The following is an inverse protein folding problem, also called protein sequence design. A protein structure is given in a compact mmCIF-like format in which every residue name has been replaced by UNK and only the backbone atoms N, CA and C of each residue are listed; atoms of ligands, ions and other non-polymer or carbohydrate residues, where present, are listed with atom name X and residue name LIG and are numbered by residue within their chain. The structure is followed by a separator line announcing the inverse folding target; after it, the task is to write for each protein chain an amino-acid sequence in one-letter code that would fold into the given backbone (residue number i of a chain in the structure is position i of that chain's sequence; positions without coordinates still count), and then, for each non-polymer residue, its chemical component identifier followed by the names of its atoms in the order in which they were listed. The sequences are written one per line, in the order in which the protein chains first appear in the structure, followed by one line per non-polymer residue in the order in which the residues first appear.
data_IF_391020881347
#
_entry.id   IF_391020881347
#
_cell.length_a   1.000
_cell.length_b   1.000
_cell.length_c   1.000
_cell.angle_alpha   90.00
_cell.angle_beta   90.00
_cell.angle_gamma   90.00
#
_symmetry.space_group_name_H-M   'P 1'
#
loop_
_entity.id
_entity.type
_entity.pdbx_description
1 polymer ?
#
# COMPACT_ATOMS: atom_id res chain seq x y z
N UNK A 1 12.86 -1.40 -1.55
CA UNK A 1 11.22 -1.43 -2.49
C UNK A 1 12.08 -2.23 -4.25
N UNK A 2 12.82 -2.72 -3.90
CA UNK A 2 12.39 -3.31 -5.69
C UNK A 2 11.45 -4.84 -5.48
N UNK A 3 10.33 -4.63 -6.46
CA UNK A 3 9.18 -5.12 -6.83
C UNK A 3 8.04 -4.14 -6.72
N UNK A 4 8.29 -3.31 -7.85
CA UNK A 4 6.42 -3.17 -8.16
C UNK A 4 6.19 -4.33 -8.91
N UNK A 5 5.15 -5.28 -8.66
CA UNK A 5 5.55 -6.43 -9.88
C UNK A 5 4.34 -5.95 -10.54
N UNK A 6 5.04 -5.57 -11.38
CA UNK A 6 4.96 -5.42 -12.98
C UNK A 6 4.11 -6.57 -13.01
N UNK A 7 2.34 -6.73 -12.90
CA UNK A 7 2.10 -7.76 -13.84
C UNK A 7 0.62 -6.93 -14.23
N UNK A 8 1.24 -7.20 -15.98
CA UNK A 8 0.31 -6.55 -16.72
C UNK A 8 -0.93 -7.92 -16.75
N UNK A 9 -2.24 -7.08 -17.01
CA UNK A 9 -2.93 -6.09 -17.10
C UNK A 9 -3.26 -5.45 -15.47
N UNK A 10 -3.05 -6.13 -14.73
CA UNK A 10 -3.50 -5.65 -13.24
C UNK A 10 -2.89 -4.30 -12.68
N UNK A 11 -1.83 -3.96 -12.83
CA UNK A 11 -0.56 -3.35 -12.02
C UNK A 11 -1.01 -2.12 -12.76
N UNK A 12 -1.59 -2.27 -14.35
CA UNK A 12 -1.37 -0.47 -14.74
C UNK A 12 -2.76 -0.06 -14.42
N UNK A 13 -3.95 -1.16 -14.09
CA UNK A 13 -5.30 -0.35 -13.91
C UNK A 13 -5.35 -0.47 -12.43
N UNK A 14 -4.94 -0.87 -11.37
CA UNK A 14 -5.03 -0.66 -10.10
C UNK A 14 -4.13 0.56 -9.70
N UNK A 15 -3.06 0.83 -10.76
CA UNK A 15 -2.03 2.34 -9.93
C UNK A 15 -3.22 3.28 -10.87
N UNK A 16 -3.96 3.60 -11.08
CA UNK A 16 -4.89 4.24 -11.94
C UNK A 16 -5.65 4.86 -10.06
N UNK A 17 -6.31 3.65 -9.27
CA UNK A 17 -7.18 4.23 -8.36
C UNK A 17 -6.08 4.45 -7.19
N UNK A 18 -4.95 3.80 -7.46
CA UNK A 18 -4.28 3.87 -6.11
C UNK A 18 -3.82 5.51 -5.31
N UNK A 19 -4.48 5.75 -4.27
CA UNK A 19 -3.91 7.53 -3.65
C UNK A 19 -3.93 7.23 -2.48
N UNK A 20 -3.01 8.06 -1.34
CA UNK A 20 -2.64 8.32 -0.22
C UNK A 20 -2.50 9.10 0.32
N UNK A 21 -2.58 10.71 -0.08
CA UNK A 21 -3.00 11.97 0.25
C UNK A 21 -3.54 12.12 1.39
N UNK A 22 -4.20 11.72 1.79
CA UNK A 22 -4.93 12.35 3.64
C UNK A 22 -5.90 10.93 3.67
N UNK A 23 -6.57 10.72 4.51
CA UNK A 23 -7.54 9.69 5.11
C UNK A 23 -8.27 9.47 4.10
N UNK A 24 -9.17 10.46 3.48
CA UNK A 24 -10.27 10.59 2.24
C UNK A 24 -9.71 9.84 1.18
N UNK A 25 -8.80 10.20 0.68
CA UNK A 25 -7.92 9.87 -0.89
C UNK A 25 -7.48 8.30 -0.24
N UNK A 26 -7.07 7.67 0.80
CA UNK A 26 -6.94 6.48 1.37
C UNK A 26 -8.12 5.31 1.12
N UNK A 27 -9.31 5.94 1.63
CA UNK A 27 -10.51 5.23 2.03
C UNK A 27 -10.77 5.05 0.39
N UNK A 28 -10.76 6.30 -0.53
CA UNK A 28 -11.71 5.99 -1.32
C UNK A 28 -10.67 4.82 -2.44
N UNK A 29 -9.22 5.29 -2.18
CA UNK A 29 -8.38 4.25 -2.99
C UNK A 29 -8.72 2.66 -2.28
N UNK A 30 -8.68 2.48 -0.71
CA UNK A 30 -8.76 1.47 -0.50
C UNK A 30 -9.84 0.84 -1.15
N UNK A 31 -10.94 1.33 -1.03
CA UNK A 31 -12.39 0.66 -1.15
C UNK A 31 -12.53 0.18 -2.66
N UNK A 32 -12.13 1.14 -4.00
CA UNK A 32 -12.01 0.63 -5.36
C UNK A 32 -10.89 -0.58 -5.12
N UNK A 33 -9.93 -0.09 -4.69
CA UNK A 33 -8.99 -1.49 -4.88
C UNK A 33 -9.32 -3.02 -4.19
N UNK A 34 -10.69 -2.72 -3.33
CA UNK A 34 -11.20 -3.69 -2.56
C UNK A 34 -12.35 -4.14 -3.53
N UNK A 35 -13.24 -3.24 -4.12
CA UNK A 35 -13.86 -3.89 -5.04
C UNK A 35 -12.99 -4.53 -6.61
N UNK A 36 -11.88 -4.61 -6.81
CA UNK A 36 -11.26 -4.98 -8.02
C UNK A 36 -10.49 -6.67 -7.19
N UNK A 37 -10.16 -6.53 -6.31
CA UNK A 37 -9.74 -7.73 -5.36
C UNK A 37 -11.06 -8.61 -5.50
N UNK A 38 -12.38 -8.24 -4.93
CA UNK A 38 -13.20 -8.75 -5.09
C UNK A 38 -14.07 -9.29 -6.73
N UNK A 39 -13.74 -8.58 -7.36
CA UNK A 39 -14.17 -8.76 -8.28
C UNK A 39 -12.79 -9.57 -9.27
N UNK A 40 -11.88 -9.82 -9.08
CA UNK A 40 -10.78 -10.90 -9.47
C UNK A 40 -11.13 -12.04 -8.62
N UNK A 41 -11.44 -12.18 -7.21
CA UNK A 41 -11.78 -13.46 -6.53
C UNK A 41 -13.02 -14.62 -7.63
N UNK A 42 -14.13 -13.53 -7.94
CA UNK A 42 -15.35 -14.22 -8.60
C UNK A 42 -15.03 -14.48 -9.59
N UNK A 43 -14.06 -14.22 -10.69
CA UNK A 43 -13.81 -14.84 -12.01
C UNK A 43 -12.47 -16.15 -11.58
N UNK A 44 -12.44 -16.37 -10.40
CA UNK A 44 -11.08 -17.18 -9.35
C UNK A 44 -9.42 -16.50 -10.41
N UNK A 45 -9.56 -15.60 -10.32
CA UNK A 45 -8.51 -14.82 -10.31
C UNK A 45 -7.62 -14.55 -9.67
N UNK A 46 -6.78 -15.68 -8.80
CA UNK A 46 -5.76 -15.84 -7.86
C UNK A 46 -4.36 -14.72 -8.59
N UNK A 47 -4.30 -14.03 -9.74
CA UNK A 47 -2.91 -13.26 -9.63
C UNK A 47 -3.28 -12.00 -9.58
N UNK A 48 -4.88 -11.70 -10.00
CA UNK A 48 -5.49 -10.25 -10.01
C UNK A 48 -5.91 -9.88 -8.23
N UNK A 49 -6.26 -11.06 -7.90
CA UNK A 49 -6.71 -10.86 -6.19
C UNK A 49 -4.98 -10.20 -5.96
N UNK A 50 -4.26 -11.15 -5.35
CA UNK A 50 -2.94 -10.93 -4.54
C UNK A 50 -2.66 -9.40 -5.08
N UNK A 51 -2.22 -9.35 -6.52
CA UNK A 51 -1.97 -8.18 -6.77
C UNK A 51 -2.44 -6.97 -6.56
N UNK A 52 -3.97 -7.09 -6.62
CA UNK A 52 -4.78 -6.02 -5.47
C UNK A 52 -4.35 -6.13 -4.07
N UNK A 53 -4.77 -6.79 -3.48
CA UNK A 53 -3.81 -6.88 -1.94
C UNK A 53 -2.72 -6.29 -1.57
N UNK A 54 -1.61 -6.92 -2.55
CA UNK A 54 -0.13 -6.27 -2.48
C UNK A 54 -0.29 -4.66 -2.66
N UNK A 55 -1.52 -3.81 -3.72
CA UNK A 55 -1.23 -2.48 -3.57
C UNK A 55 -1.98 -1.92 -2.49
N UNK A 56 -3.33 -2.53 -1.61
CA UNK A 56 -3.35 -2.20 -0.26
C UNK A 56 -2.58 -2.01 0.46
N UNK A 57 -1.74 -3.32 0.55
CA UNK A 57 -0.35 -3.37 1.47
C UNK A 57 1.45 -2.21 1.48
N UNK A 58 0.47 -1.72 -0.37
CA UNK A 58 1.73 -0.73 -0.41
C UNK A 58 1.56 0.73 0.41
N UNK A 59 -0.16 0.94 0.38
CA UNK A 59 -0.77 1.83 0.70
C UNK A 59 -0.76 1.78 1.73
N UNK A 60 -1.00 0.98 3.01
CA UNK A 60 -0.28 1.42 4.43
C UNK A 60 1.05 1.45 4.48
N UNK A 61 2.19 1.00 3.85
CA UNK A 61 3.52 0.96 3.81
C UNK A 61 4.22 2.36 4.01
N UNK A 62 3.76 2.97 2.20
CA UNK A 62 3.09 3.90 1.95
C UNK A 62 3.19 5.36 2.99
N UNK A 63 1.78 5.13 3.10
CA UNK A 63 1.09 5.94 4.22
C UNK A 63 1.89 5.82 5.51
N UNK A 64 2.06 5.20 6.00
CA UNK A 64 3.21 4.80 7.46
C UNK A 64 4.24 5.66 7.16
N UNK A 65 5.19 5.55 5.68
CA UNK A 65 6.36 6.23 5.87
C UNK A 65 6.32 7.85 5.82
N UNK A 66 5.36 7.68 5.39
CA UNK A 66 4.92 9.72 5.51
C UNK A 66 4.53 9.95 6.45
N UNK A 67 3.92 9.59 6.49
CA UNK A 67 3.76 9.52 8.47
C UNK A 67 4.53 9.89 9.37
N UNK A 68 5.54 8.75 9.32
CA UNK A 68 6.53 8.86 10.32
C UNK A 68 7.73 9.14 9.95
N UNK A 69 8.38 9.81 8.88
CA UNK A 69 9.49 10.38 7.97
C UNK A 69 8.62 11.83 7.70
N UNK A 70 9.72 13.14 7.96
CA UNK A 70 9.69 14.52 7.66
C UNK A 70 10.09 14.35 5.86
N UNK A 71 8.70 14.26 5.39
CA UNK A 71 8.58 14.65 4.07
C UNK A 71 8.11 13.41 3.33
N UNK A 72 8.24 12.38 4.12
CA UNK A 72 8.17 10.87 3.87
C UNK A 72 9.56 10.25 2.87
N UNK A 73 10.68 11.47 3.37
CA UNK A 73 12.25 10.68 2.83
C UNK A 73 12.51 9.71 3.60
N UNK A 74 13.34 9.01 2.43
CA UNK A 74 13.95 7.48 3.10
C UNK A 74 15.49 7.98 3.64
N UNK A 75 15.78 9.28 2.72
CA UNK A 75 17.27 9.37 2.89
C UNK A 75 17.86 10.81 2.70
N UNK A 76 19.02 11.18 3.21
CA UNK A 76 18.77 12.07 3.31
C UNK A 76 20.64 12.46 2.89
N UNK A 77 20.61 13.34 2.03
CA UNK A 77 21.96 13.78 1.48
C UNK A 77 23.11 14.41 2.33
N UNK A 78 23.92 13.74 2.67
CA UNK A 78 24.95 14.59 3.21
C UNK A 78 26.21 15.26 2.21
N UNK A 79 25.57 16.60 2.45
CA UNK A 79 26.18 17.64 1.02
C UNK A 79 27.51 17.59 1.44
N UNK A 80 28.65 17.42 2.27
CA UNK A 80 29.90 17.87 2.68
C UNK A 80 30.22 15.92 1.76
N UNK A 81 30.28 14.60 2.35
CA UNK A 81 30.79 13.03 1.90
C UNK A 81 30.16 13.19 0.41
N UNK A 82 28.10 13.35 -0.36
CA UNK A 82 28.05 13.08 -1.19
C UNK A 82 27.08 11.82 -0.78
N UNK A 83 26.75 11.43 0.32
CA UNK A 83 26.36 9.91 0.88
C UNK A 83 25.29 9.63 1.05
N UNK A 84 24.53 8.90 0.88
CA UNK A 84 22.76 8.90 0.99
C UNK A 84 22.83 8.42 2.62
N UNK A 85 22.42 9.18 3.93
CA UNK A 85 22.28 8.27 5.06
C UNK A 85 20.71 8.11 5.12
N UNK A 86 20.52 7.23 5.31
CA UNK A 86 19.04 6.38 5.82
C UNK A 86 18.41 7.06 6.91
N UNK A 87 17.41 8.19 6.73
CA UNK A 87 16.72 8.92 7.79
C UNK A 87 16.06 7.95 9.08
N UNK A 88 16.58 7.90 9.87
CA UNK A 88 16.18 7.01 11.12
C UNK A 88 14.77 6.61 11.62
N UNK A 89 14.00 6.03 12.01
CA UNK A 89 12.69 6.55 12.67
C UNK A 89 12.54 6.70 14.00
N UNK A 90 12.23 7.96 14.12
CA UNK A 90 11.97 8.82 15.64
C UNK A 90 10.63 8.27 16.28
N UNK A 91 9.89 7.50 15.98
CA UNK A 91 8.78 7.32 16.24
C UNK A 91 7.77 8.35 16.60
N UNK A 92 8.23 9.51 15.65
CA UNK A 92 7.06 10.69 15.84
C UNK A 92 6.52 10.70 14.86
N UNK A 93 5.14 11.26 15.13
CA UNK A 93 4.12 11.51 13.59
C UNK A 93 4.14 12.81 13.04
N UNK A 94 4.79 12.75 11.87
CA UNK A 94 4.48 14.18 11.20
C UNK A 94 3.43 14.86 10.55
N UNK A 95 3.08 13.87 10.14
CA UNK A 95 1.32 13.75 9.63
C UNK A 95 0.57 12.78 10.10
N UNK A 96 -0.81 13.45 10.29
CA UNK A 96 -1.78 13.08 11.31
C UNK A 96 -2.46 11.97 10.04
N UNK A 97 -2.80 12.91 9.30
CA UNK A 97 -3.39 12.73 7.72
C UNK A 97 -2.80 11.01 7.06
N UNK A 98 -1.53 11.11 7.03
CA UNK A 98 -1.16 9.76 6.88
C UNK A 98 -1.08 8.53 7.63
N UNK A 99 -1.09 8.94 8.80
CA UNK A 99 -0.93 8.21 9.58
C UNK A 99 -2.65 7.34 9.65
N UNK A 100 -3.58 8.27 9.62
CA UNK A 100 -4.72 7.44 9.61
C UNK A 100 -4.88 6.92 7.93
N UNK A 101 -4.74 7.52 7.06
CA UNK A 101 -4.38 6.57 5.93
C UNK A 101 -4.17 5.46 5.90
N UNK A 102 -3.12 5.02 7.04
CA UNK A 102 -2.22 4.07 6.95
C UNK A 102 -3.36 2.67 7.73
N UNK A 103 -3.78 3.46 8.52
CA UNK A 103 -4.90 2.75 9.23
C UNK A 103 -6.00 2.16 8.61
N UNK A 104 -6.37 3.52 7.44
CA UNK A 104 -8.01 2.69 6.76
C UNK A 104 -7.17 1.41 5.90
N UNK A 105 -5.88 1.12 5.43
CA UNK A 105 -4.96 0.43 4.42
C UNK A 105 -5.10 -0.43 5.31
N UNK A 106 -5.19 -0.29 6.15
CA UNK A 106 -4.20 -1.56 7.29
C UNK A 106 -5.81 -2.74 7.72
N UNK A 107 -7.21 -1.85 8.03
CA UNK A 107 -8.36 -2.65 8.02
C UNK A 107 -8.84 -3.12 6.87
N UNK A 108 -8.34 -2.72 5.41
CA UNK A 108 -8.64 -3.24 4.42
C UNK A 108 -7.79 -4.35 3.89
N UNK A 109 -6.69 -4.41 4.51
CA UNK A 109 -5.73 -5.38 4.32
C UNK A 109 -5.66 -6.77 5.20
N UNK A 110 -6.55 -6.69 6.19
CA UNK A 110 -6.62 -7.65 7.42
C UNK A 110 -7.78 -7.89 6.49
N UNK A 111 -9.69 -7.61 5.82
CA UNK A 111 -10.61 -7.81 5.06
C UNK A 111 -9.79 -8.93 4.18
N UNK A 112 -8.97 -8.39 3.13
CA UNK A 112 -8.42 -9.79 2.28
C UNK A 112 -7.88 -10.99 2.79
N UNK A 113 -6.86 -11.03 3.83
CA UNK A 113 -6.55 -12.03 4.79
C UNK A 113 -7.50 -12.71 5.69
N UNK A 114 -8.45 -11.89 6.02
CA UNK A 114 -9.62 -12.75 6.28
C UNK A 114 -10.46 -13.54 5.51
N UNK A 115 -10.46 -13.33 4.16
CA UNK A 115 -11.29 -13.86 3.07
C UNK A 115 -10.92 -15.28 2.57
N UNK A 116 -11.97 -16.41 3.23
CA UNK A 116 -11.88 -17.65 2.92
C UNK A 116 -11.66 -18.05 1.67
N UNK A 117 -11.81 -17.39 0.02
CA UNK A 117 -11.83 -17.66 -0.72
C UNK A 117 -10.09 -17.71 -1.12
N UNK A 118 -9.90 -16.24 -0.37
CA UNK A 118 -8.51 -16.30 -0.57
C UNK A 118 -7.27 -17.19 -0.02
N UNK A 119 -7.73 -17.14 1.09
CA UNK A 119 -6.64 -18.06 1.91
C UNK A 119 -6.88 -19.44 1.23
N UNK A 120 -7.82 -20.12 1.01
CA UNK A 120 -7.61 -21.22 0.08
C UNK A 120 -6.57 -21.06 -1.52
N UNK A 121 -7.17 -20.36 -1.68
CA UNK A 121 -6.37 -19.87 -3.32
C UNK A 121 -4.81 -19.62 -3.02
N UNK A 122 -4.40 -18.80 -1.94
CA UNK A 122 -2.95 -18.71 -1.54
C UNK A 122 -2.11 -20.00 -1.10
N UNK A 123 -2.77 -21.13 -0.51
CA UNK A 123 -2.13 -22.02 0.35
C UNK A 123 -2.36 -23.43 -0.81
N UNK A 124 -2.86 -23.50 -1.78
CA UNK A 124 -2.69 -24.20 -2.95
C UNK A 124 -1.82 -23.67 -3.75
#
# INVERSE_FOLDING_TARGET
EQGVFTTPPYSGEIKGAWRFKDEAAARESSEVIWGMFRSYMRKDDFIGADTARKFIQMGRTRSLRYALRPGGKKYEHDDETGEKKEIKRTGEVHDQGKLDGAGVFAEVLKRCWEDGWYQDAFER
#
